data_IF_348205603766
#
_entry.id   IF_348205603766
#
_cell.length_a   1.000
_cell.length_b   1.000
_cell.length_c   1.000
_cell.angle_alpha   90.00
_cell.angle_beta   90.00
_cell.angle_gamma   90.00
#
_symmetry.space_group_name_H-M   'P 1'
#
loop_
_entity.id
_entity.type
_entity.pdbx_description
1 polymer ?
#
# COMPACT_ATOMS: atom_id res chain seq x y z
N UNK A 1 -11.37 -11.92 -11.06
CA UNK A 1 -12.21 -10.99 -10.60
C UNK A 1 -12.16 -9.73 -11.60
N UNK A 2 -13.29 -8.47 -11.51
CA UNK A 2 -13.09 -7.83 -12.36
C UNK A 2 -12.46 -6.66 -11.91
N UNK A 3 -11.51 -6.43 -11.63
CA UNK A 3 -11.08 -5.19 -11.08
C UNK A 3 -9.81 -4.75 -12.04
N UNK A 4 -9.88 -3.58 -12.12
CA UNK A 4 -8.62 -2.40 -12.65
C UNK A 4 -7.76 -2.15 -11.79
N UNK A 5 -6.94 -2.04 -11.98
CA UNK A 5 -5.88 -0.75 -10.98
C UNK A 5 -5.24 0.04 -12.18
N UNK A 6 -5.32 1.36 -11.56
CA UNK A 6 -5.05 2.38 -12.76
C UNK A 6 -4.39 3.72 -11.22
N UNK A 7 -3.22 3.96 -12.10
CA UNK A 7 -2.78 5.58 -11.76
C UNK A 7 -3.22 6.28 -11.71
N UNK A 8 -3.94 7.34 -10.65
CA UNK A 8 -4.39 8.18 -10.90
C UNK A 8 -3.15 9.38 -11.76
N UNK A 9 -4.19 9.95 -12.35
CA UNK A 9 -3.46 11.25 -13.57
C UNK A 9 -4.51 12.68 -13.74
N UNK A 10 -5.40 12.37 -13.24
CA UNK A 10 -7.00 13.53 -13.83
C UNK A 10 -7.53 13.95 -12.28
N UNK A 11 -8.18 14.96 -12.56
CA UNK A 11 -9.18 15.50 -11.21
C UNK A 11 -10.31 14.44 -10.99
N UNK A 12 -10.63 13.70 -11.94
CA UNK A 12 -11.53 13.08 -12.00
C UNK A 12 -11.83 11.98 -10.87
N UNK A 13 -10.12 10.81 -11.08
CA UNK A 13 -9.71 10.60 -10.49
C UNK A 13 -9.56 10.35 -8.92
N UNK A 14 -8.91 11.95 -8.87
CA UNK A 14 -8.57 12.55 -7.57
C UNK A 14 -9.85 12.44 -6.66
N UNK A 15 -10.77 12.94 -7.22
CA UNK A 15 -12.29 12.79 -6.38
C UNK A 15 -12.47 12.14 -5.95
N UNK A 16 -12.67 11.02 -7.10
CA UNK A 16 -12.95 9.14 -6.74
C UNK A 16 -12.10 8.91 -5.53
N UNK A 17 -11.13 8.86 -5.94
CA UNK A 17 -9.81 8.42 -4.72
C UNK A 17 -10.50 8.73 -3.83
N UNK A 18 -10.04 10.51 -2.97
CA UNK A 18 -11.18 10.88 -2.22
C UNK A 18 -12.45 10.10 -1.43
N UNK A 19 -13.60 10.26 -2.56
CA UNK A 19 -14.74 9.82 -1.86
C UNK A 19 -14.83 8.29 -1.46
N UNK A 20 -13.53 7.40 -1.68
CA UNK A 20 -13.51 6.23 -0.88
C UNK A 20 -12.70 5.85 0.51
N UNK A 21 -11.61 7.34 0.36
CA UNK A 21 -11.02 7.49 1.66
C UNK A 21 -12.02 8.19 2.58
N UNK A 22 -13.11 9.29 2.16
CA UNK A 22 -14.29 9.28 3.13
C UNK A 22 -14.97 8.48 3.92
N UNK A 23 -15.26 7.62 2.51
CA UNK A 23 -15.82 6.55 3.19
C UNK A 23 -14.99 5.60 4.59
N UNK A 24 -14.35 5.38 4.14
CA UNK A 24 -13.24 4.12 4.76
C UNK A 24 -13.04 4.92 6.29
N UNK A 25 -12.54 6.08 6.16
CA UNK A 25 -12.08 6.80 7.38
C UNK A 25 -12.52 7.61 7.82
N UNK A 26 -13.24 7.76 7.24
CA UNK A 26 -14.28 9.05 8.18
C UNK A 26 -15.51 8.39 8.69
N UNK A 27 -16.58 8.02 7.28
CA UNK A 27 -17.41 7.53 8.22
C UNK A 27 -17.34 5.81 8.60
N UNK A 28 -16.44 4.99 8.12
CA UNK A 28 -16.33 3.85 8.93
C UNK A 28 -15.43 3.71 10.68
N UNK A 29 -14.63 4.49 10.38
CA UNK A 29 -12.79 4.59 11.10
C UNK A 29 -13.47 5.93 12.12
N UNK A 30 -14.13 7.16 12.03
CA UNK A 30 -14.12 7.84 12.42
C UNK A 30 -12.87 9.20 12.49
N UNK A 31 -11.95 9.12 11.75
CA UNK A 31 -10.48 9.81 11.66
C UNK A 31 -11.18 10.68 10.49
N UNK A 32 -10.41 12.09 10.93
CA UNK A 32 -10.79 13.45 9.68
C UNK A 32 -9.31 12.94 9.34
N UNK A 33 -9.39 12.82 7.79
CA UNK A 33 -7.85 12.90 6.84
C UNK A 33 -7.58 14.28 6.88
N UNK A 34 -6.12 14.40 7.71
CA UNK A 34 -5.44 15.20 7.49
C UNK A 34 -5.62 15.89 5.65
N UNK A 35 -5.37 17.01 5.71
CA UNK A 35 -5.27 17.34 4.15
C UNK A 35 -3.78 17.47 4.15
N UNK A 36 -3.20 16.74 2.79
CA UNK A 36 -2.09 16.13 2.45
C UNK A 36 -1.44 17.52 2.38
N UNK A 37 -0.51 17.91 3.13
CA UNK A 37 0.64 18.32 3.20
C UNK A 37 2.13 17.48 2.95
N UNK A 38 1.78 16.43 2.93
CA UNK A 38 2.97 15.90 2.84
C UNK A 38 4.15 16.17 1.82
N UNK A 39 4.98 16.41 2.58
CA UNK A 39 6.39 17.04 1.68
C UNK A 39 6.70 15.43 0.83
N UNK A 40 6.76 15.41 -0.46
CA UNK A 40 7.83 14.58 -1.43
C UNK A 40 6.71 14.49 -2.91
N UNK A 41 7.17 13.92 -3.43
CA UNK A 41 6.65 13.24 -4.65
C UNK A 41 5.91 12.21 -4.32
N UNK A 42 4.18 12.25 -4.15
CA UNK A 42 3.10 10.89 -4.30
C UNK A 42 2.45 10.59 -5.49
N UNK A 43 2.85 9.63 -5.65
CA UNK A 43 1.94 8.84 -6.79
C UNK A 43 0.60 7.88 -5.67
N UNK A 44 -0.69 7.93 -6.86
CA UNK A 44 -1.53 7.21 -6.08
C UNK A 44 -2.51 6.38 -6.80
N UNK A 45 -3.07 5.15 -6.71
CA UNK A 45 -3.98 4.11 -7.24
C UNK A 45 -4.75 4.09 -6.81
N UNK A 46 -6.25 3.84 -8.31
CA UNK A 46 -7.51 3.45 -7.75
C UNK A 46 -8.21 2.17 -8.27
N UNK A 47 -8.20 1.69 -7.67
CA UNK A 47 -8.73 0.06 -7.65
C UNK A 47 -10.56 0.84 -8.41
N UNK A 48 -10.60 0.11 -9.25
CA UNK A 48 -12.08 0.33 -9.93
C UNK A 48 -13.01 -1.24 -10.46
N UNK A 49 -14.16 -1.68 -10.17
CA UNK A 49 -14.68 -2.46 -11.47
C UNK A 49 -14.88 -2.02 -12.33
N UNK A 50 -14.43 -3.14 -13.07
CA UNK A 50 -14.13 -3.37 -14.50
C UNK A 50 -15.25 -3.16 -15.31
N UNK A 51 -16.53 -3.50 -14.91
CA UNK A 51 -17.96 -3.08 -16.11
C UNK A 51 -18.41 -1.43 -14.90
N UNK A 52 -18.38 -1.14 -14.36
CA UNK A 52 -19.26 -0.55 -13.42
C UNK A 52 -18.45 0.89 -13.58
N UNK A 53 -16.98 0.86 -14.19
CA UNK A 53 -16.08 1.92 -13.56
C UNK A 53 -15.63 2.12 -11.93
N UNK A 54 -17.06 1.57 -11.18
CA UNK A 54 -17.20 2.35 -9.72
C UNK A 54 -15.68 2.07 -8.90
N UNK A 55 -15.32 3.10 -8.13
CA UNK A 55 -14.30 2.83 -7.33
C UNK A 55 -14.21 2.17 -6.03
N UNK A 56 -13.20 1.14 -5.68
CA UNK A 56 -13.46 0.45 -4.93
C UNK A 56 -12.28 0.43 -3.44
N UNK A 57 -11.15 0.63 -4.11
CA UNK A 57 -9.86 0.47 -2.90
C UNK A 57 -8.96 1.62 -3.52
N UNK A 58 -7.92 1.80 -2.93
CA UNK A 58 -6.84 3.41 -2.80
C UNK A 58 -5.48 2.87 -2.30
N UNK A 59 -4.88 2.92 -3.22
CA UNK A 59 -3.11 3.14 -2.38
C UNK A 59 -2.22 4.57 -2.73
N UNK A 60 -1.74 4.84 -1.77
CA UNK A 60 -0.74 6.26 -2.23
C UNK A 60 0.71 5.32 -1.58
N UNK A 61 1.41 6.24 -2.71
CA UNK A 61 2.69 5.74 -2.45
C UNK A 61 3.49 7.08 -2.20
N UNK A 62 4.39 7.14 -1.18
CA UNK A 62 4.77 8.33 -0.97
C UNK A 62 6.59 8.36 -1.14
N UNK A 63 7.63 9.08 -1.67
CA UNK A 63 8.86 9.23 -1.84
C UNK A 63 9.51 9.96 -0.36
N UNK A 64 10.06 9.36 0.68
CA UNK A 64 10.37 9.45 1.55
C UNK A 64 11.93 9.51 1.97
N UNK A 65 12.71 9.52 1.07
CA UNK A 65 14.36 9.10 0.56
C UNK A 65 14.81 9.89 1.56
N UNK A 66 14.28 11.87 1.60
CA UNK A 66 14.83 12.40 2.45
C UNK A 66 14.34 12.92 4.03
N UNK A 67 13.60 11.86 4.32
CA UNK A 67 13.02 11.88 5.71
C UNK A 67 13.42 10.99 7.01
N UNK A 68 14.41 11.11 6.85
CA UNK A 68 15.66 10.53 7.87
C UNK A 68 15.44 11.02 9.45
N UNK A 69 15.05 11.97 9.96
CA UNK A 69 14.79 12.45 11.09
C UNK A 69 13.22 11.52 11.74
N UNK A 70 11.88 10.92 10.67
CA UNK A 70 10.85 10.37 10.80
C UNK A 70 11.51 8.22 10.65
N UNK A 71 12.51 8.02 9.79
CA UNK A 71 13.33 7.01 9.84
C UNK A 71 13.75 6.67 11.16
N UNK A 72 14.58 7.75 11.42
CA UNK A 72 14.73 7.04 12.63
C UNK A 72 13.86 7.04 13.71
N UNK A 73 13.24 8.25 14.05
CA UNK A 73 12.19 7.86 15.10
C UNK A 73 11.00 6.58 14.75
N UNK A 74 10.99 6.29 13.76
CA UNK A 74 10.21 5.05 13.57
C UNK A 74 11.44 3.42 13.60
N UNK A 75 12.81 3.90 13.94
CA UNK A 75 13.20 2.71 14.31
C UNK A 75 13.61 1.81 12.80
N UNK A 76 13.44 2.51 11.59
CA UNK A 76 14.10 2.46 10.25
C UNK A 76 15.51 2.32 9.96
N UNK A 77 16.37 1.47 9.87
CA UNK A 77 17.58 1.33 9.42
C UNK A 77 17.71 1.45 8.30
N UNK A 78 17.73 2.81 7.84
CA UNK A 78 17.70 3.63 6.24
C UNK A 78 19.05 3.82 6.12
N UNK A 79 19.33 3.74 5.12
CA UNK A 79 20.98 4.14 4.92
C UNK A 79 20.61 5.90 4.34
N UNK A 80 21.44 7.08 4.45
CA UNK A 80 21.03 7.96 4.39
C UNK A 80 20.99 8.16 3.20
N UNK A 81 21.78 7.95 2.23
CA UNK A 81 21.63 7.62 0.68
C UNK A 81 20.71 6.30 0.06
N UNK A 82 20.01 5.87 0.48
CA UNK A 82 19.32 4.78 0.09
C UNK A 82 17.71 5.57 0.07
N UNK A 83 17.42 4.97 -1.17
CA UNK A 83 15.85 5.79 -1.21
C UNK A 83 15.13 4.88 -0.71
N UNK A 84 13.77 4.95 -0.14
CA UNK A 84 12.61 4.89 0.16
C UNK A 84 11.02 5.46 0.06
N UNK A 85 10.36 4.62 0.22
CA UNK A 85 9.34 4.59 -0.18
C UNK A 85 8.30 4.29 0.86
N UNK A 86 7.04 5.20 1.10
CA UNK A 86 6.21 4.60 2.17
C UNK A 86 5.36 4.34 1.46
N UNK A 87 4.21 3.03 1.39
CA UNK A 87 2.85 3.25 1.32
C UNK A 87 2.03 3.62 2.28
N UNK A 88 0.69 4.21 2.02
CA UNK A 88 -0.08 4.91 3.04
C UNK A 88 -1.79 5.03 2.05
N UNK A 89 -2.33 5.19 3.03
CA UNK A 89 -3.86 5.76 2.50
C UNK A 89 -4.24 4.14 1.80
N UNK A 90 -4.32 2.93 2.52
CA UNK A 90 -4.45 1.92 1.89
C UNK A 90 -5.62 1.66 2.10
N UNK A 91 -6.80 1.81 1.44
CA UNK A 91 -8.43 1.71 1.44
C UNK A 91 -8.77 0.72 1.02
N UNK A 92 -9.98 0.04 1.48
CA UNK A 92 -11.10 -0.52 0.45
C UNK A 92 -12.18 -0.67 1.28
N UNK A 93 -13.20 -0.53 0.37
CA UNK A 93 -14.96 -0.47 0.67
C UNK A 93 -14.76 -1.71 1.58
N UNK A 94 -16.12 -1.59 2.69
CA UNK A 94 -16.62 -2.83 2.75
C UNK A 94 -16.55 -4.70 1.98
N UNK A 95 -17.63 -3.73 1.28
CA UNK A 95 -18.34 -5.13 0.34
C UNK A 95 -17.29 -5.50 -0.27
N UNK A 96 -16.13 -5.34 -0.45
CA UNK A 96 -14.68 -5.30 -1.32
C UNK A 96 -13.76 -6.14 -0.69
N UNK A 97 -14.23 -5.88 0.59
CA UNK A 97 -12.62 -6.31 1.52
C UNK A 97 -12.62 -8.15 1.42
N UNK A 98 -11.90 -8.61 1.38
CA UNK A 98 -11.46 -9.97 0.78
C UNK A 98 -11.22 -10.53 -0.43
N UNK A 99 -10.91 -9.30 -1.58
CA UNK A 99 -11.01 -9.83 -3.02
C UNK A 99 -9.76 -9.89 -3.23
N UNK A 100 -8.59 -9.66 -2.86
CA UNK A 100 -6.75 -9.43 -2.47
C UNK A 100 -6.89 -7.82 -3.40
N UNK A 101 -7.96 -6.93 -3.34
CA UNK A 101 -7.57 -5.44 -3.88
C UNK A 101 -6.26 -4.58 -3.03
N UNK A 102 -6.17 -5.06 -1.91
CA UNK A 102 -4.69 -4.69 -1.07
C UNK A 102 -3.66 -4.69 -1.60
N UNK A 103 -3.65 -5.99 -2.08
CA UNK A 103 -2.35 -7.07 -2.57
C UNK A 103 -2.68 -6.80 -4.05
N UNK A 104 -3.23 -6.59 -4.84
CA UNK A 104 -2.77 -6.11 -6.05
C UNK A 104 -2.74 -4.86 -6.27
N UNK A 105 -3.06 -3.62 -5.65
CA UNK A 105 -2.82 -2.28 -5.67
C UNK A 105 -1.40 -2.02 -5.23
N UNK A 106 -0.87 -2.72 -4.42
CA UNK A 106 0.70 -2.63 -3.90
C UNK A 106 1.57 -3.59 -5.08
N UNK A 107 1.05 -4.78 -5.49
CA UNK A 107 1.67 -5.37 -6.73
C UNK A 107 2.00 -4.15 -7.85
N UNK A 108 0.46 -3.16 -8.38
CA UNK A 108 0.90 -2.79 -9.58
C UNK A 108 1.90 -1.34 -9.11
N UNK A 109 1.40 -0.60 -7.69
CA UNK A 109 2.35 0.49 -7.33
C UNK A 109 4.19 -0.29 -7.46
N UNK A 110 3.92 -1.41 -7.00
CA UNK A 110 5.51 -1.85 -6.70
C UNK A 110 5.96 -2.16 -8.34
N UNK A 111 5.30 -2.45 -9.26
CA UNK A 111 5.64 -2.40 -10.56
C UNK A 111 6.06 -1.10 -11.67
N UNK A 112 4.82 -0.40 -11.06
CA UNK A 112 4.84 1.13 -11.77
C UNK A 112 5.68 1.95 -11.07
N UNK A 113 6.74 1.85 -9.54
CA UNK A 113 7.17 3.45 -9.34
C UNK A 113 7.94 2.51 -8.55
N UNK A 114 7.85 1.67 -7.41
CA UNK A 114 9.08 0.91 -6.83
C UNK A 114 10.57 0.53 -7.54
N UNK A 115 9.73 -0.21 -8.69
CA UNK A 115 10.85 -0.86 -9.72
C UNK A 115 11.49 0.08 -10.42
N UNK A 116 10.72 0.77 -11.12
CA UNK A 116 11.38 1.86 -12.08
C UNK A 116 12.15 3.08 -11.15
N UNK A 117 11.58 3.83 -10.16
CA UNK A 117 12.34 4.77 -9.68
C UNK A 117 13.34 4.28 -8.70
N UNK A 118 13.70 2.61 -8.94
CA UNK A 118 14.66 1.89 -7.88
C UNK A 118 15.37 2.69 -6.49
N UNK A 119 13.82 2.42 -5.68
CA UNK A 119 13.54 2.36 -4.53
C UNK A 119 14.31 1.13 -3.89
N UNK A 120 15.00 1.39 -2.64
CA UNK A 120 16.25 0.36 -2.23
C UNK A 120 14.99 -0.06 -1.12
N UNK A 121 14.40 0.60 -0.09
CA UNK A 121 13.27 0.23 0.80
C UNK A 121 12.33 0.82 0.39
N UNK A 122 10.95 -0.22 1.19
CA UNK A 122 9.09 0.15 1.11
C UNK A 122 8.96 0.16 2.52
N UNK A 123 8.50 0.80 3.38
CA UNK A 123 7.76 0.43 4.20
C UNK A 123 6.42 1.20 5.01
N UNK A 124 5.54 0.76 5.82
CA UNK A 124 4.63 1.27 6.18
C UNK A 124 4.12 1.16 7.47
N UNK A 125 3.02 2.23 7.71
CA UNK A 125 2.68 1.27 9.60
C UNK A 125 1.38 0.44 9.10
N UNK A 126 1.23 -0.53 10.28
CA UNK A 126 0.26 -1.21 9.94
C UNK A 126 -0.57 -1.47 11.61
N UNK A 127 -1.16 -1.95 11.93
CA UNK A 127 -2.27 -2.48 13.09
C UNK A 127 -0.85 -3.66 13.95
N UNK A 128 -0.85 -2.88 14.75
CA UNK A 128 0.16 -4.06 15.53
C UNK A 128 -0.24 -5.39 16.09
N UNK A 129 -1.41 -5.66 16.08
CA UNK A 129 -2.42 -7.34 16.42
C UNK A 129 -2.17 -7.71 15.12
N UNK A 130 -2.31 -6.66 13.77
CA UNK A 130 -2.52 -7.84 12.59
C UNK A 130 -1.25 -8.12 12.27
N UNK A 131 -0.18 -7.04 11.98
CA UNK A 131 1.04 -7.21 11.60
C UNK A 131 1.89 -8.16 11.44
N UNK A 132 1.57 -8.79 12.26
CA UNK A 132 2.94 -9.80 11.99
C UNK A 132 2.39 -11.46 11.16
N UNK A 133 0.61 -11.46 11.21
CA UNK A 133 -0.22 -12.58 10.26
C UNK A 133 -0.80 -11.46 9.30
N UNK A 134 -0.44 -10.50 8.76
CA UNK A 134 -0.83 -9.71 7.62
C UNK A 134 -0.13 -10.59 6.22
N UNK A 135 -1.04 -10.08 5.22
CA UNK A 135 -1.05 -10.72 3.73
C UNK A 135 0.88 -9.95 3.47
N UNK A 136 0.92 -9.12 4.35
CA UNK A 136 2.24 -8.10 4.19
C UNK A 136 3.57 -8.57 4.32
N UNK A 137 3.07 -9.32 5.91
CA UNK A 137 4.29 -9.92 5.94
C UNK A 137 4.51 -11.67 5.51
N UNK A 138 3.60 -12.14 5.41
CA UNK A 138 3.58 -13.63 5.12
C UNK A 138 3.89 -13.41 3.15
N UNK A 139 2.87 -12.43 2.65
CA UNK A 139 3.39 -13.00 1.06
C UNK A 139 3.90 -11.75 0.68
N UNK A 140 3.88 -10.64 0.95
CA UNK A 140 4.94 -9.61 0.11
C UNK A 140 6.34 -9.63 0.82
N UNK A 141 7.13 -10.54 1.92
CA UNK A 141 8.18 -10.25 2.84
C UNK A 141 8.24 -8.92 3.52
N UNK A 142 7.52 -8.40 4.32
CA UNK A 142 7.79 -7.15 4.84
C UNK A 142 8.10 -8.06 6.15
N UNK A 143 8.97 -7.37 6.65
CA UNK A 143 9.41 -7.72 8.06
C UNK A 143 8.93 -6.45 9.28
N UNK A 144 8.19 -6.74 9.77
CA UNK A 144 7.66 -6.10 11.29
C UNK A 144 8.49 -5.52 12.65
N UNK A 145 8.87 -4.33 12.59
CA UNK A 145 9.23 -3.87 13.77
C UNK A 145 9.47 -4.04 15.00
N UNK A 146 9.79 -3.74 15.92
CA UNK A 146 9.26 -4.21 17.49
C UNK A 146 9.05 -3.11 18.19
N UNK A 147 9.17 -1.60 17.34
CA UNK A 147 8.85 -0.41 17.55
C UNK A 147 7.34 -0.27 17.72
N UNK A 148 6.60 0.10 18.45
CA UNK A 148 5.34 0.64 18.67
C UNK A 148 4.57 2.08 18.52
N UNK A 149 3.84 2.49 17.63
CA UNK A 149 3.56 3.79 17.94
C UNK A 149 2.17 4.16 18.28
N UNK A 150 1.10 4.78 18.52
CA UNK A 150 -0.16 5.67 18.75
C UNK A 150 -0.27 6.53 17.87
N UNK A 151 -1.11 6.50 17.40
CA UNK A 151 -1.99 7.46 16.28
C UNK A 151 -3.08 7.42 16.09
N UNK A 152 -3.95 8.33 15.50
CA UNK A 152 -5.11 8.70 15.30
C UNK A 152 -5.74 7.24 14.76
N UNK A 153 -4.88 6.27 14.06
CA UNK A 153 -5.41 5.02 13.74
C UNK A 153 -5.00 3.77 14.60
N UNK A 154 -5.02 4.29 15.82
CA UNK A 154 -4.68 3.27 16.91
C UNK A 154 -2.80 2.77 17.06
N UNK A 155 -2.94 1.82 17.55
CA UNK A 155 -1.64 1.42 17.82
C UNK A 155 -0.81 0.88 16.60
N UNK A 156 0.38 1.28 16.21
CA UNK A 156 0.77 0.45 15.03
C UNK A 156 2.29 0.16 14.93
N UNK A 157 2.46 -0.62 14.01
CA UNK A 157 4.03 -1.25 14.11
C UNK A 157 4.51 -0.72 12.66
N UNK A 158 5.49 -0.40 12.52
CA UNK A 158 6.46 -0.41 11.22
C UNK A 158 6.68 -1.11 10.45
N UNK A 159 6.58 -1.82 9.07
CA UNK A 159 6.76 -2.58 8.61
C UNK A 159 7.25 -2.02 7.12
N UNK A 160 9.02 -2.90 7.01
CA UNK A 160 9.91 -2.66 6.17
C UNK A 160 10.16 -3.91 5.78
N UNK A 161 10.40 -3.57 4.23
CA UNK A 161 11.01 -4.37 3.12
C UNK A 161 12.55 -3.90 2.14
N UNK A 162 13.00 -4.68 2.85
CA UNK A 162 14.02 -4.27 1.56
C UNK A 162 14.21 -4.90 0.13
N UNK A 163 14.44 -3.87 -0.85
CA UNK A 163 13.78 -4.33 -2.18
C UNK A 163 15.34 -5.04 -3.07
N UNK A 164 16.09 -4.57 -2.30
CA UNK A 164 17.60 -5.50 -2.82
C UNK A 164 18.11 -6.60 -2.66
N UNK A 165 17.17 -7.30 -1.23
CA UNK A 165 17.52 -8.83 -0.98
C UNK A 165 16.54 -9.40 -1.92
N UNK A 166 17.52 -10.92 -2.41
CA UNK A 166 16.48 -11.62 -3.64
C UNK A 166 15.52 -12.11 -2.68
N UNK A 167 14.66 -12.16 -1.53
CA UNK A 167 13.69 -12.70 -0.73
C UNK A 167 12.42 -12.02 -1.06
N UNK A 168 12.69 -10.55 -1.37
CA UNK A 168 12.09 -9.85 -1.24
C UNK A 168 11.53 -9.99 -3.01
N UNK A 169 12.20 -10.05 -3.55
CA UNK A 169 12.17 -9.99 -5.18
C UNK A 169 11.55 -11.39 -5.32
N UNK A 170 11.80 -12.72 -4.54
CA UNK A 170 10.50 -13.67 -4.52
C UNK A 170 9.88 -13.55 -3.90
N UNK A 171 9.33 -12.97 -3.10
CA UNK A 171 8.14 -12.88 -2.44
C UNK A 171 6.79 -11.93 -3.50
N UNK A 172 7.25 -11.35 -3.73
CA UNK A 172 6.35 -10.49 -5.13
C UNK A 172 6.28 -10.71 -6.31
N UNK A 173 7.52 -11.86 -6.83
CA UNK A 173 7.31 -13.00 -7.46
C UNK A 173 6.42 -13.79 -7.44
N UNK A 174 6.30 -14.71 -6.39
CA UNK A 174 5.02 -15.70 -5.78
C UNK A 174 4.02 -14.96 -5.68
N UNK A 175 4.05 -13.68 -5.20
CA UNK A 175 2.40 -13.08 -4.68
C UNK A 175 1.71 -12.83 -6.66
N UNK A 176 2.79 -12.56 -7.56
CA UNK A 176 2.17 -11.98 -8.79
C UNK A 176 1.48 -13.50 -9.36
N UNK A 177 1.92 -14.26 -9.24
CA UNK A 177 1.85 -15.77 -9.58
C UNK A 177 0.53 -16.42 -9.26
N UNK A 178 0.47 -16.00 -8.03
CA UNK A 178 -0.64 -16.33 -7.19
C UNK A 178 -1.82 -15.83 -7.47
N UNK A 179 -1.70 -14.37 -7.67
CA UNK A 179 -2.75 -13.57 -8.30
C UNK A 179 -3.54 -14.26 -9.90
N UNK A 180 -2.10 -14.41 -10.87
CA UNK A 180 -2.76 -15.04 -11.59
C UNK A 180 -3.29 -16.29 -12.12
N UNK A 181 -2.83 -16.89 -10.76
CA UNK A 181 -3.79 -18.51 -10.81
C UNK A 181 -4.79 -18.36 -10.35
N UNK A 182 -5.38 -17.52 -9.78
CA UNK A 182 -6.61 -17.35 -8.88
C UNK A 182 -7.47 -16.57 -9.96
N UNK A 183 -6.84 -15.74 -11.08
CA UNK A 183 -7.32 -14.99 -12.22
C UNK A 183 -7.97 -16.48 -13.04
N UNK A 184 -7.14 -16.96 -13.60
CA UNK A 184 -7.28 -17.91 -14.35
C UNK A 184 -8.62 -19.06 -13.93
N UNK A 185 -8.51 -19.38 -12.70
CA UNK A 185 -9.18 -20.15 -12.21
C UNK A 185 -10.63 -19.74 -12.03
N UNK A 186 -10.67 -18.26 -11.89
CA UNK A 186 -12.44 -18.02 -12.18
C UNK A 186 -12.65 -17.83 -13.70
N UNK A 187 -11.98 -17.63 -14.42
CA UNK A 187 -12.32 -17.53 -16.28
C UNK A 187 -12.82 -19.51 -16.82
N UNK A 188 -13.15 -19.89 -15.99
CA UNK A 188 -13.03 -21.68 -16.32
C UNK A 188 -14.89 -21.86 -15.73
N UNK A 189 -14.99 -20.81 -14.79
CA UNK A 189 -16.32 -21.07 -14.34
C UNK A 189 -17.41 -20.12 -15.34
#
# INVERSE_FOLDING_TARGET
MDIVIEKISNSEDVAAMFEVWKQVFEREMGITLPQDNAPGSISHWLARMKHSRKPVGTLSVVDTSDQHELHDSLGLRIHPQARAARFTHLAVLKPYRGMNIPLTLMLEAHRSVIVPDRFDYTWLLFDVERAANSFLSRELGFTVLPQTFVSEYGCRSPLVRDERIPEARRAISAARLKLSNLAMNVAQY
#
